data_IF_340310678826
#
_entry.id   IF_340310678826
#
_cell.length_a   1.000
_cell.length_b   1.000
_cell.length_c   1.000
_cell.angle_alpha   90.00
_cell.angle_beta   90.00
_cell.angle_gamma   90.00
#
_symmetry.space_group_name_H-M   'P 1'
#
loop_
_entity.id
_entity.type
_entity.pdbx_description
1 polymer ?
#
# COMPACT_ATOMS: atom_id res chain seq x y z
N UNK A 1 0.34 21.50 1.30
CA UNK A 1 1.79 20.82 1.78
C UNK A 1 2.25 20.41 0.06
N UNK A 2 3.30 20.20 -0.09
CA UNK A 2 3.94 19.86 -1.23
C UNK A 2 4.18 18.86 -1.49
N UNK A 3 4.12 17.44 -2.21
CA UNK A 3 4.45 16.13 -2.29
C UNK A 3 4.19 15.71 -3.73
N UNK A 4 5.33 14.55 -3.83
CA UNK A 4 5.82 13.86 -4.88
C UNK A 4 4.97 12.58 -5.17
N UNK A 5 4.29 12.30 -6.42
CA UNK A 5 3.91 10.82 -6.60
C UNK A 5 4.38 10.31 -8.27
N UNK A 6 4.31 8.86 -8.33
CA UNK A 6 4.86 8.37 -9.50
C UNK A 6 3.38 7.97 -10.20
N UNK A 7 3.00 7.89 -11.46
CA UNK A 7 1.70 6.87 -12.25
C UNK A 7 1.76 6.68 -13.58
N UNK A 8 2.50 5.07 -13.63
CA UNK A 8 2.69 4.25 -14.77
C UNK A 8 1.50 4.18 -15.80
N UNK A 9 -0.05 4.52 -14.97
CA UNK A 9 -1.23 4.71 -16.10
C UNK A 9 -1.10 5.82 -16.81
N UNK A 10 -1.73 5.90 -17.80
CA UNK A 10 -2.21 6.87 -18.50
C UNK A 10 -3.28 8.44 -18.05
N UNK A 11 -1.53 8.98 -17.52
CA UNK A 11 -2.56 10.12 -16.47
C UNK A 11 -3.05 10.96 -17.69
N UNK A 12 -4.43 11.26 -17.30
CA UNK A 12 -5.19 11.61 -18.44
C UNK A 12 -5.12 12.97 -17.50
N UNK A 13 -4.63 14.41 -17.75
CA UNK A 13 -4.99 15.21 -17.26
C UNK A 13 -5.76 15.48 -16.16
N UNK A 14 -5.80 14.95 -15.75
CA UNK A 14 -7.03 14.95 -14.20
C UNK A 14 -6.34 16.11 -13.19
N UNK A 15 -7.16 17.15 -12.76
CA UNK A 15 -6.27 18.57 -11.72
C UNK A 15 -6.53 17.86 -10.33
N UNK A 16 -6.50 16.82 -10.36
CA UNK A 16 -6.31 15.84 -8.59
C UNK A 16 -6.35 14.80 -8.90
N UNK A 17 -5.50 13.80 -7.83
CA UNK A 17 -5.49 12.58 -7.65
C UNK A 17 -6.54 12.74 -6.37
N UNK A 18 -7.62 11.26 -6.34
CA UNK A 18 -8.35 10.57 -5.41
C UNK A 18 -8.27 9.22 -5.08
N UNK A 19 -8.39 8.93 -3.66
CA UNK A 19 -8.47 7.89 -3.35
C UNK A 19 -9.57 6.66 -4.62
N UNK A 20 -8.91 5.46 -5.08
CA UNK A 20 -10.07 4.61 -5.35
C UNK A 20 -10.07 3.68 -4.16
N UNK A 21 -10.89 4.50 -3.83
CA UNK A 21 -10.96 3.28 -2.55
C UNK A 21 -11.88 1.24 -3.01
N UNK A 22 -12.33 1.42 -3.92
CA UNK A 22 -12.61 0.26 -4.44
C UNK A 22 -11.81 -0.99 -5.20
N UNK A 23 -10.47 0.07 -5.68
CA UNK A 23 -9.91 -0.74 -6.35
C UNK A 23 -8.79 -1.87 -5.09
N UNK A 24 -8.38 -1.47 -4.46
CA UNK A 24 -7.59 -2.07 -3.46
C UNK A 24 -8.13 -2.55 -2.22
N UNK A 25 -9.28 -2.21 -1.97
CA UNK A 25 -9.80 -2.88 -0.20
C UNK A 25 -10.81 -3.89 -0.73
N UNK A 26 -11.30 -4.49 -2.14
CA UNK A 26 -12.09 -5.47 -2.30
C UNK A 26 -11.11 -6.64 -2.16
N UNK A 27 -9.75 -6.51 -2.11
CA UNK A 27 -8.91 -7.83 -1.74
C UNK A 27 -8.69 -8.20 -0.79
N UNK A 28 -8.48 -7.17 -0.07
CA UNK A 28 -7.95 -6.97 1.28
C UNK A 28 -9.10 -7.38 2.44
N UNK A 29 -10.59 -6.89 2.15
CA UNK A 29 -11.84 -6.80 2.85
C UNK A 29 -12.22 -8.12 3.10
N UNK A 30 -12.06 -9.56 2.47
CA UNK A 30 -12.42 -10.82 3.18
C UNK A 30 -11.33 -11.20 4.46
N UNK A 31 -10.39 -10.72 4.18
CA UNK A 31 -9.50 -11.11 5.60
C UNK A 31 -9.75 -10.06 6.83
N UNK A 32 -10.08 -8.78 6.21
CA UNK A 32 -10.48 -7.85 7.43
C UNK A 32 -11.35 -8.56 8.12
N UNK A 33 -12.65 -8.82 7.22
CA UNK A 33 -13.56 -9.23 7.66
C UNK A 33 -14.21 -10.74 8.37
N UNK A 34 -12.47 -11.62 8.13
CA UNK A 34 -12.25 -12.88 8.81
C UNK A 34 -11.66 -12.36 10.12
N UNK A 35 -10.67 -11.53 10.48
CA UNK A 35 -10.67 -10.78 11.70
C UNK A 35 -11.20 -10.76 12.40
N UNK A 36 -12.44 -9.60 12.42
CA UNK A 36 -13.25 -9.18 12.90
C UNK A 36 -14.38 -10.53 13.36
N UNK A 37 -14.42 -12.12 13.23
CA UNK A 37 -14.72 -12.80 13.51
C UNK A 37 -14.28 -13.29 13.99
N UNK A 38 -12.71 -13.03 14.25
CA UNK A 38 -11.36 -13.65 15.40
C UNK A 38 -10.49 -14.49 14.35
N UNK A 39 -9.42 -14.39 15.33
CA UNK A 39 -8.17 -15.18 14.37
C UNK A 39 -8.06 -16.62 14.11
N UNK A 40 -8.89 -17.01 14.52
CA UNK A 40 -8.72 -18.46 13.82
C UNK A 40 -9.69 -18.48 13.00
N UNK A 41 -10.75 -17.62 12.61
CA UNK A 41 -11.55 -17.40 11.00
C UNK A 41 -10.23 -16.96 10.02
N UNK A 42 -9.53 -15.99 10.56
CA UNK A 42 -8.54 -15.31 9.53
C UNK A 42 -7.44 -16.42 9.41
N UNK A 43 -6.32 -17.40 10.34
CA UNK A 43 -5.69 -18.44 10.07
C UNK A 43 -6.35 -19.49 9.28
N UNK A 44 -7.54 -19.71 9.52
CA UNK A 44 -8.42 -20.63 8.21
C UNK A 44 -8.47 -19.96 6.84
N UNK A 45 -8.70 -18.93 6.83
CA UNK A 45 -8.83 -18.42 5.61
C UNK A 45 -7.72 -18.14 4.92
N UNK A 46 -6.80 -17.65 5.76
CA UNK A 46 -5.36 -17.29 5.01
C UNK A 46 -4.67 -18.70 4.46
N UNK A 47 -4.99 -19.94 5.03
CA UNK A 47 -4.00 -20.98 4.66
C UNK A 47 -4.82 -21.75 3.49
N UNK A 48 -6.40 -21.55 3.89
CA UNK A 48 -7.28 -21.90 2.52
C UNK A 48 -6.68 -20.83 0.90
N UNK A 49 -6.38 -19.80 1.23
CA UNK A 49 -6.21 -19.09 0.48
C UNK A 49 -4.85 -19.19 -0.72
N UNK A 50 -4.06 -19.98 0.29
CA UNK A 50 -2.71 -20.32 -0.28
C UNK A 50 -2.86 -21.41 -1.66
N UNK A 51 -3.97 -22.07 -1.05
CA UNK A 51 -4.55 -22.98 -2.02
C UNK A 51 -5.06 -22.75 -3.29
N UNK A 52 -6.10 -21.66 -2.99
CA UNK A 52 -7.38 -21.69 -3.99
C UNK A 52 -6.54 -20.33 -4.88
N UNK A 53 -5.13 -19.75 -4.58
CA UNK A 53 -4.65 -18.53 -5.06
C UNK A 53 -3.90 -19.21 -6.27
N UNK A 54 -3.02 -20.63 -5.39
CA UNK A 54 -2.25 -21.35 -6.87
C UNK A 54 -3.48 -21.70 -7.86
N UNK A 55 -4.40 -22.32 -7.52
CA UNK A 55 -5.24 -22.87 -8.63
C UNK A 55 -5.54 -21.92 -8.88
N UNK A 56 -6.30 -21.00 -9.01
CA UNK A 56 -6.50 -19.95 -9.74
C UNK A 56 -5.56 -19.37 -10.65
N UNK A 57 -3.65 -19.20 -10.14
CA UNK A 57 -2.93 -18.94 -10.93
C UNK A 57 -2.92 -20.13 -12.38
N UNK A 58 -2.84 -21.41 -12.23
CA UNK A 58 -2.28 -22.48 -12.34
C UNK A 58 -3.73 -22.32 -13.96
N UNK A 59 -5.01 -21.98 -13.34
CA UNK A 59 -5.83 -22.23 -14.25
C UNK A 59 -6.30 -20.81 -15.10
N UNK A 60 -5.09 -20.24 -14.85
CA UNK A 60 -5.40 -18.74 -15.65
C UNK A 60 -6.08 -17.72 -15.35
N UNK A 61 -6.81 -18.05 -14.12
CA UNK A 61 -8.05 -17.27 -13.87
C UNK A 61 -7.07 -16.07 -12.82
N UNK A 62 -5.85 -16.01 -12.53
CA UNK A 62 -5.26 -15.00 -11.85
C UNK A 62 -4.05 -14.68 -12.09
N UNK A 63 -3.14 -13.77 -12.48
CA UNK A 63 -2.09 -13.52 -13.12
C UNK A 63 -0.97 -13.51 -12.14
N UNK A 64 -1.18 -13.36 -10.69
CA UNK A 64 -0.23 -13.98 -9.54
C UNK A 64 -0.82 -14.15 -8.33
N UNK A 65 -0.04 -14.61 -7.29
CA UNK A 65 -0.62 -15.31 -5.78
C UNK A 65 -0.64 -13.84 -4.54
N UNK A 66 -1.49 -12.95 -4.57
CA UNK A 66 -0.96 -11.92 -4.44
C UNK A 66 -2.06 -11.91 -2.39
N UNK A 67 -2.38 -13.30 -2.37
CA UNK A 67 -3.42 -13.36 -1.01
C UNK A 67 -2.61 -12.74 -0.09
N UNK A 68 -0.76 -13.07 0.10
CA UNK A 68 -0.50 -12.76 0.97
C UNK A 68 -0.26 -11.28 1.62
N UNK A 69 -0.44 -10.40 0.33
CA UNK A 69 -0.39 -8.78 0.11
C UNK A 69 -1.95 -8.64 1.05
N UNK A 70 -2.96 -9.09 0.32
CA UNK A 70 -4.21 -9.10 0.82
C UNK A 70 -4.15 -9.41 2.13
N UNK A 71 -3.60 -10.06 2.88
CA UNK A 71 -3.64 -10.64 4.33
C UNK A 71 -2.77 -9.51 4.94
N UNK A 72 -2.15 -9.23 4.74
CA UNK A 72 -0.99 -8.14 4.76
C UNK A 72 -1.93 -6.36 5.55
N UNK A 73 -2.38 -6.74 4.11
CA UNK A 73 -2.97 -5.45 4.28
C UNK A 73 -4.64 -5.49 5.16
N UNK A 74 -5.41 -6.61 4.89
CA UNK A 74 -6.46 -6.65 5.73
C UNK A 74 -6.28 -6.55 7.25
N UNK A 75 -4.80 -6.86 7.78
CA UNK A 75 -4.36 -7.26 9.10
C UNK A 75 -3.82 -5.57 9.62
N UNK A 76 -3.28 -4.95 8.52
CA UNK A 76 -2.64 -3.26 8.84
C UNK A 76 -4.32 -1.95 9.31
N UNK A 77 -5.01 -2.83 8.11
CA UNK A 77 -6.68 -2.24 7.79
C UNK A 77 -7.44 -2.44 9.56
N UNK A 78 -7.34 -3.90 10.03
CA UNK A 78 -7.64 -4.33 11.50
C UNK A 78 -6.90 -3.32 12.37
N UNK A 79 -6.15 -3.58 12.59
CA UNK A 79 -5.06 -2.54 13.62
C UNK A 79 -4.95 -1.40 13.73
N UNK A 80 -5.83 -0.86 12.16
CA UNK A 80 -5.85 0.60 12.53
C UNK A 80 -7.22 0.98 12.55
N UNK A 81 -8.31 0.17 12.58
CA UNK A 81 -9.22 0.43 13.20
C UNK A 81 -9.85 -0.01 14.64
N UNK A 82 -9.30 -0.92 14.95
CA UNK A 82 -9.28 -1.30 16.39
C UNK A 82 -8.37 -0.74 17.36
N UNK A 83 -6.92 -0.39 17.15
CA UNK A 83 -6.07 -0.08 18.07
C UNK A 83 -5.40 1.47 18.03
N UNK A 84 -5.76 2.16 16.85
CA UNK A 84 -5.75 3.36 16.64
C UNK A 84 -7.36 4.11 16.71
N UNK A 85 -8.38 3.82 16.46
CA UNK A 85 -9.56 4.48 16.65
C UNK A 85 -10.03 4.78 14.89
N UNK A 86 -9.11 3.84 13.66
CA UNK A 86 -9.47 4.55 12.69
C UNK A 86 -8.91 6.44 12.22
N UNK A 87 -8.03 6.98 13.27
CA UNK A 87 -7.72 7.89 12.92
C UNK A 87 -6.70 8.36 11.99
N UNK A 88 -5.56 7.59 11.57
CA UNK A 88 -4.19 7.28 11.02
C UNK A 88 -5.16 7.03 9.35
N UNK A 89 -4.82 7.95 8.32
CA UNK A 89 -4.63 7.36 6.75
C UNK A 89 -4.92 5.87 6.66
N UNK A 90 -5.69 5.10 5.98
CA UNK A 90 -5.76 3.79 5.94
C UNK A 90 -4.88 3.70 4.48
N UNK A 91 -4.24 2.46 4.85
CA UNK A 91 -3.76 2.41 2.97
C UNK A 91 -3.92 1.83 2.03
N UNK A 92 -5.38 1.40 2.62
CA UNK A 92 -6.57 0.77 1.12
C UNK A 92 -7.01 2.04 0.71
N UNK A 93 -7.04 2.96 0.98
CA UNK A 93 -7.94 3.86 1.00
C UNK A 93 -7.15 5.46 0.85
N UNK A 94 -5.75 5.48 0.29
CA UNK A 94 -4.97 6.52 0.51
C UNK A 94 -4.55 6.96 -0.55
N UNK A 95 -3.55 8.14 -1.12
CA UNK A 95 -2.39 7.92 -2.31
C UNK A 95 -1.03 7.97 -2.00
N UNK A 96 -0.65 7.86 -2.14
CA UNK A 96 0.95 7.29 -1.79
C UNK A 96 2.10 8.36 -2.10
N UNK A 97 2.32 8.99 -1.24
CA UNK A 97 3.25 10.00 -1.78
C UNK A 97 5.01 10.03 -1.00
N UNK A 98 5.83 10.32 -1.81
CA UNK A 98 7.14 10.99 -1.39
C UNK A 98 7.18 12.29 -0.67
N UNK A 99 8.65 12.46 0.06
CA UNK A 99 8.88 14.00 0.43
C UNK A 99 9.65 14.59 -0.51
N UNK A 100 10.12 14.04 -1.46
CA UNK A 100 11.10 14.86 -2.90
C UNK A 100 10.54 14.31 -3.56
N UNK A 101 11.23 15.00 -4.78
CA UNK A 101 11.16 14.73 -6.54
C UNK A 101 12.29 13.52 -6.15
N UNK A 102 13.77 13.40 -5.54
CA UNK A 102 14.40 12.37 -5.90
C UNK A 102 13.96 11.49 -5.47
N UNK A 103 13.78 11.49 -4.41
CA UNK A 103 13.04 9.82 -3.76
C UNK A 103 11.82 9.30 -4.54
N UNK A 104 10.76 10.05 -5.26
CA UNK A 104 9.90 10.04 -6.24
C UNK A 104 10.50 8.93 -7.43
N UNK A 105 11.81 9.98 -7.93
CA UNK A 105 12.85 8.78 -8.83
C UNK A 105 13.40 8.09 -8.76
N UNK A 106 13.55 7.40 -7.45
CA UNK A 106 14.55 6.65 -7.00
C UNK A 106 13.43 4.98 -7.35
N UNK A 107 12.49 5.54 -6.34
CA UNK A 107 11.38 4.64 -6.17
C UNK A 107 10.93 4.08 -8.21
N UNK A 108 10.23 4.96 -8.92
CA UNK A 108 9.98 4.72 -10.09
C UNK A 108 11.33 3.86 -10.94
N UNK A 109 12.43 4.15 -10.44
CA UNK A 109 13.97 3.28 -10.75
C UNK A 109 13.77 1.90 -10.42
N UNK A 110 13.58 1.65 -8.72
CA UNK A 110 13.28 0.40 -8.36
C UNK A 110 11.97 -0.58 -8.47
N UNK A 111 11.00 0.07 -8.26
CA UNK A 111 9.66 -0.34 -9.04
C UNK A 111 8.90 -0.30 -10.07
N UNK A 112 9.35 0.08 -11.15
CA UNK A 112 8.92 0.25 -12.60
C UNK A 112 10.31 0.23 -13.50
N UNK A 113 10.63 0.50 -13.44
CA UNK A 113 12.14 0.44 -14.48
C UNK A 113 13.18 -0.54 -14.28
N UNK A 114 13.72 -1.15 -13.21
CA UNK A 114 14.63 -1.91 -13.06
C UNK A 114 14.31 -3.11 -13.98
N UNK A 115 12.90 -3.86 -13.53
CA UNK A 115 12.89 -5.03 -14.05
C UNK A 115 12.27 -4.45 -15.55
N UNK A 116 12.48 -3.74 -16.45
CA UNK A 116 11.72 -3.53 -17.71
C UNK A 116 10.08 -3.40 -17.91
N UNK A 117 9.37 -3.25 -16.40
CA UNK A 117 8.06 -3.82 -16.85
C UNK A 117 7.56 -2.17 -17.53
N UNK A 118 8.02 -1.06 -17.13
CA UNK A 118 7.98 0.09 -17.90
C UNK A 118 9.11 0.54 -18.65
N UNK A 119 8.25 1.57 -19.24
CA UNK A 119 9.64 2.40 -19.93
C UNK A 119 9.49 4.17 -19.53
N UNK A 120 10.43 4.72 -19.93
CA UNK A 120 10.82 6.48 -19.08
C UNK A 120 9.20 7.27 -19.14
N UNK A 121 9.17 6.89 -20.57
CA UNK A 121 7.99 7.78 -21.26
C UNK A 121 6.71 7.46 -20.60
N UNK A 122 6.35 6.07 -20.69
CA UNK A 122 5.00 5.90 -19.49
C UNK A 122 5.08 5.94 -18.34
N UNK A 123 5.86 6.77 -18.10
CA UNK A 123 5.96 7.20 -15.96
C UNK A 123 6.32 8.77 -16.49
N UNK A 124 5.07 9.41 -15.38
CA UNK A 124 4.91 10.30 -15.09
C UNK A 124 4.75 10.47 -13.43
N UNK A 125 5.52 11.72 -13.69
CA UNK A 125 6.13 12.61 -12.01
C UNK A 125 5.09 13.42 -11.61
N UNK A 126 4.85 13.35 -11.00
CA UNK A 126 3.45 14.69 -10.36
C UNK A 126 3.78 15.05 -9.25
N UNK A 127 3.99 16.12 -9.17
CA UNK A 127 4.31 17.83 -8.35
C UNK A 127 2.68 17.62 -7.49
N UNK A 128 2.41 17.44 -5.88
CA UNK A 128 1.03 17.52 -5.55
C UNK A 128 0.74 18.34 -4.43
N UNK A 129 -0.43 19.01 -4.26
CA UNK A 129 -0.62 19.77 -3.28
C UNK A 129 -1.58 19.53 -2.45
N UNK A 130 -1.09 19.04 -1.09
CA UNK A 130 -2.60 18.60 -0.14
C UNK A 130 -2.42 19.34 0.90
N UNK A 131 -3.86 19.44 1.25
CA UNK A 131 -3.89 20.19 2.47
C UNK A 131 -3.22 20.16 3.72
N UNK A 132 -2.50 18.74 4.20
CA UNK A 132 -1.74 18.22 5.02
C UNK A 132 -2.53 17.84 6.28
N UNK A 133 -3.79 17.56 6.50
CA UNK A 133 -4.51 17.57 7.36
C UNK A 133 -4.76 15.96 8.00
N UNK A 134 -4.85 15.24 6.82
CA UNK A 134 -5.08 14.20 6.77
C UNK A 134 -3.57 13.32 5.58
N UNK A 135 -2.72 14.28 6.17
CA UNK A 135 -1.54 13.15 5.40
C UNK A 135 -0.45 12.77 6.60
N UNK A 136 -0.46 11.44 6.54
CA UNK A 136 0.90 10.90 7.37
C UNK A 136 2.03 10.24 6.82
N UNK A 137 3.28 10.38 7.38
CA UNK A 137 4.51 9.83 7.11
C UNK A 137 4.44 8.29 7.91
N UNK A 138 5.04 7.34 7.25
CA UNK A 138 5.42 6.39 7.77
C UNK A 138 6.46 5.51 7.35
N UNK A 139 7.15 4.34 8.11
CA UNK A 139 8.26 4.12 7.66
C UNK A 139 8.12 2.93 7.03
N UNK A 140 7.67 2.71 5.46
CA UNK A 140 7.94 1.44 4.61
C UNK A 140 8.54 0.25 4.96
N UNK A 141 9.48 0.39 5.68
CA UNK A 141 10.41 -0.78 6.31
C UNK A 141 9.60 -1.40 7.13
N UNK A 142 8.65 -0.81 7.48
CA UNK A 142 8.59 -1.83 8.81
C UNK A 142 6.93 -2.48 7.94
N UNK A 143 6.15 -1.95 6.71
CA UNK A 143 5.70 -2.72 5.90
C UNK A 143 6.21 -3.92 4.84
N UNK A 144 7.42 -3.83 4.61
CA UNK A 144 8.51 -4.58 4.29
C UNK A 144 8.74 -5.32 4.96
N UNK A 145 9.20 -5.49 5.95
CA UNK A 145 9.29 -6.69 6.91
C UNK A 145 8.15 -7.70 7.33
N UNK A 146 6.84 -6.75 7.09
CA UNK A 146 5.60 -7.70 7.47
C UNK A 146 5.44 -8.34 6.03
N UNK A 147 6.03 -7.89 5.08
CA UNK A 147 5.82 -9.16 3.55
C UNK A 147 6.49 -9.98 3.97
N UNK A 148 7.55 -9.55 4.23
CA UNK A 148 8.67 -10.83 4.59
C UNK A 148 7.99 -12.01 5.59
N UNK A 149 7.64 -11.74 6.99
CA UNK A 149 7.15 -12.36 7.65
C UNK A 149 5.94 -13.09 7.42
N UNK A 150 4.82 -12.52 6.59
CA UNK A 150 3.46 -12.96 5.90
C UNK A 150 4.50 -14.63 5.08
N UNK A 151 5.44 -14.00 4.44
CA UNK A 151 6.27 -15.41 3.44
C UNK A 151 6.52 -16.87 4.66
N UNK A 152 6.58 -16.56 5.63
CA UNK A 152 7.35 -17.32 6.61
C UNK A 152 6.01 -17.90 7.46
N UNK A 153 4.75 -17.56 7.25
CA UNK A 153 3.64 -17.24 7.81
C UNK A 153 4.13 -16.81 9.28
N UNK A 154 4.86 -15.52 9.93
CA UNK A 154 4.49 -14.89 11.29
C UNK A 154 3.50 -14.41 11.19
N UNK A 155 2.36 -14.11 11.05
CA UNK A 155 1.30 -13.44 10.83
C UNK A 155 1.39 -12.66 12.52
N UNK A 156 1.91 -13.40 13.25
CA UNK A 156 2.19 -12.63 14.82
C UNK A 156 3.27 -11.28 15.18
N UNK A 157 4.18 -11.67 13.85
CA UNK A 157 5.88 -10.44 13.60
C UNK A 157 4.79 -9.84 12.68
N UNK A 158 3.58 -10.22 11.72
CA UNK A 158 3.06 -8.84 10.70
C UNK A 158 2.07 -8.22 11.84
N UNK A 159 0.83 -8.49 12.80
CA UNK A 159 0.59 -7.48 13.49
C UNK A 159 1.64 -6.54 14.35
N UNK A 160 2.55 -7.27 15.08
CA UNK A 160 3.27 -6.70 15.49
C UNK A 160 3.46 -5.19 14.84
N UNK A 161 3.98 -5.47 13.86
CA UNK A 161 4.76 -4.67 12.49
C UNK A 161 3.82 -3.62 12.23
N UNK A 162 2.59 -4.27 12.19
CA UNK A 162 1.54 -2.98 11.93
C UNK A 162 1.07 -2.30 12.80
N UNK A 163 1.36 -2.82 14.51
CA UNK A 163 1.06 -1.78 15.28
C UNK A 163 2.20 -0.86 15.20
N UNK A 164 3.84 -0.78 14.90
CA UNK A 164 4.54 0.16 15.30
C UNK A 164 4.47 0.87 13.94
N UNK A 165 4.16 0.31 12.46
CA UNK A 165 4.10 1.30 11.81
C UNK A 165 2.63 2.51 12.11
N UNK A 166 1.81 1.71 12.90
CA UNK A 166 0.38 3.02 12.82
C UNK A 166 0.87 3.96 13.96
N UNK A 167 2.28 3.55 15.31
CA UNK A 167 2.37 4.13 16.05
C UNK A 167 3.63 4.99 15.92
N UNK A 168 3.80 5.56 14.38
CA UNK A 168 4.76 6.29 13.95
C UNK A 168 6.74 5.73 14.07
N UNK A 169 6.74 4.31 14.57
CA UNK A 169 7.71 3.89 14.81
C UNK A 169 8.70 4.02 13.68
N UNK A 170 10.26 4.23 13.93
CA UNK A 170 11.10 4.68 12.27
C UNK A 170 12.15 3.11 12.70
N UNK A 171 12.67 3.07 11.77
CA UNK A 171 13.56 1.60 11.95
C UNK A 171 15.05 2.34 11.89
N UNK A 172 15.88 1.80 11.80
CA UNK A 172 17.26 2.51 11.97
C UNK A 172 17.82 3.14 10.62
N UNK A 173 17.10 3.12 9.65
CA UNK A 173 17.39 2.91 7.78
C UNK A 173 15.39 2.82 7.79
N UNK A 174 14.89 4.26 8.16
CA UNK A 174 13.85 4.30 7.71
C UNK A 174 13.54 4.67 5.69
N UNK A 175 12.66 4.35 5.15
CA UNK A 175 12.17 4.73 4.26
C UNK A 175 10.77 4.83 3.93
N UNK A 176 10.77 6.37 3.76
CA UNK A 176 9.27 7.47 4.71
C UNK A 176 8.54 6.91 2.98
N UNK A 177 7.41 6.81 3.39
CA UNK A 177 5.94 6.90 2.67
C UNK A 177 4.82 8.20 3.52
N UNK A 178 4.63 9.11 2.44
CA UNK A 178 3.29 9.72 3.12
C UNK A 178 2.14 9.36 2.63
N UNK A 179 1.04 8.65 3.34
CA UNK A 179 -0.29 8.64 2.81
C UNK A 179 -0.66 9.44 3.27
N UNK A 180 -1.73 10.07 2.12
CA UNK A 180 -3.04 11.06 2.01
C UNK A 180 -4.17 10.80 1.40
N UNK A 181 -5.34 11.14 2.00
CA UNK A 181 -6.53 10.80 1.95
C UNK A 181 -7.16 12.03 1.27
N UNK A 182 -8.34 12.19 0.40
CA UNK A 182 -9.12 13.08 -0.09
C UNK A 182 -8.46 13.61 -1.28
N UNK A 183 -9.02 15.18 -1.93
CA UNK A 183 -8.44 15.62 -3.20
C UNK A 183 -7.26 16.09 -2.91
N UNK A 184 -6.11 15.89 -3.25
CA UNK A 184 -4.81 16.09 -3.36
C UNK A 184 -4.28 16.41 -4.85
N UNK A 185 -4.58 18.24 -5.30
CA UNK A 185 -4.50 18.72 -6.49
C UNK A 185 -2.95 18.56 -7.06
N UNK A 186 -3.03 18.21 -8.09
CA UNK A 186 -1.44 18.02 -9.24
C UNK A 186 -1.44 19.50 -9.80
N UNK A 187 -0.48 20.04 -8.99
CA UNK A 187 0.46 21.39 -9.69
C UNK A 187 1.23 21.54 -11.04
N UNK A 188 1.86 19.84 -10.69
CA UNK A 188 2.69 20.02 -12.27
C UNK A 188 3.14 18.31 -12.76
N UNK A 189 2.88 17.96 -13.74
CA UNK A 189 3.25 16.99 -14.21
C UNK A 189 4.18 17.03 -15.35
N UNK A 190 5.25 15.86 -15.16
CA UNK A 190 6.59 15.84 -16.19
C UNK A 190 6.87 14.51 -16.36
N UNK A 191 6.89 13.94 -17.62
CA UNK A 191 7.53 12.79 -17.94
C UNK A 191 9.12 12.53 -17.65
N UNK A 192 9.02 11.25 -16.91
CA UNK A 192 10.63 10.78 -16.03
C UNK A 192 11.79 11.16 -16.62
#
# INVERSE_FOLDING_TARGET
>A
MILFHYSVDSYTDAPSLTNDYAGHYKYAEPFLLALERGRAVFDAMFFSAMYVSRDLVDLGLRKNENYRKDAVEGIFEYVRRTEFGGVPVSRLCCVYYCSSMEETRRYVYDDALADGSFSPEQVKLLTVETPGERAYAYDQQLYNAAMEAVKENDIDAVFALARRYFALERTEHPLIEILADGENRVIKAETY
#
